data_IF_867941186994
#
_entry.id   IF_867941186994
#
_cell.length_a   1.000
_cell.length_b   1.000
_cell.length_c   1.000
_cell.angle_alpha   90.00
_cell.angle_beta   90.00
_cell.angle_gamma   90.00
#
_symmetry.space_group_name_H-M   'P 1'
#
loop_
_entity.id
_entity.type
_entity.pdbx_description
1 polymer ?
#
# COMPACT_ATOMS: atom_id res chain seq x y z
N UNK A 1 -10.54 -5.64 4.02
CA UNK A 1 -9.86 -5.42 2.65
C UNK A 1 -10.09 -4.32 2.28
N UNK A 2 -8.49 -3.69 2.34
CA UNK A 2 -8.22 -1.95 1.94
C UNK A 2 -8.94 -1.45 0.96
N UNK A 3 -9.63 -2.05 -0.22
CA UNK A 3 -10.61 -1.22 -0.69
C UNK A 3 -11.71 -0.75 -0.58
N UNK A 4 -11.99 -0.96 0.99
CA UNK A 4 -13.01 -0.69 1.31
C UNK A 4 -13.43 0.78 1.72
N UNK A 5 -11.80 1.50 1.94
CA UNK A 5 -11.91 2.81 2.03
C UNK A 5 -11.89 3.78 1.53
N UNK A 6 -11.92 3.56 0.11
CA UNK A 6 -12.13 4.59 -0.73
C UNK A 6 -10.49 4.72 -1.55
N UNK A 7 -9.57 4.23 -1.36
CA UNK A 7 -8.41 4.20 -1.51
C UNK A 7 -8.03 3.59 -3.37
N UNK A 8 -7.49 4.24 -4.05
CA UNK A 8 -6.71 4.06 -5.38
C UNK A 8 -6.92 2.50 -5.98
N UNK A 9 -7.04 1.96 -6.54
CA UNK A 9 -6.74 0.52 -6.89
C UNK A 9 -5.17 -0.21 -7.02
N UNK A 10 -4.97 -0.86 -5.73
CA UNK A 10 -3.29 -1.24 -5.71
C UNK A 10 -3.24 -2.18 -6.71
N UNK A 11 -2.15 -2.36 -6.89
CA UNK A 11 -1.32 -3.42 -7.93
C UNK A 11 -0.57 -4.55 -7.31
N UNK A 12 -0.84 -5.82 -7.02
CA UNK A 12 0.26 -7.35 -6.30
C UNK A 12 1.39 -7.28 -7.17
N UNK A 13 2.23 -7.46 -6.28
CA UNK A 13 3.17 -8.19 -7.04
C UNK A 13 3.69 -7.38 -8.26
N UNK A 14 3.87 -5.82 -7.88
CA UNK A 14 4.40 -4.82 -9.02
C UNK A 14 6.18 -4.81 -8.54
N UNK A 15 6.74 -5.05 -9.85
CA UNK A 15 7.59 -4.79 -10.37
C UNK A 15 8.48 -3.55 -10.28
N UNK A 16 9.33 -2.83 -9.81
CA UNK A 16 9.95 -1.86 -9.70
C UNK A 16 11.71 -2.40 -10.03
N UNK A 17 12.02 -1.54 -11.30
CA UNK A 17 13.57 -1.27 -11.70
C UNK A 17 13.86 -0.14 -10.81
N UNK A 18 15.00 -0.52 -9.77
CA UNK A 18 15.65 0.53 -9.06
C UNK A 18 16.43 1.37 -9.81
N UNK A 19 16.86 2.51 -9.39
CA UNK A 19 18.16 3.39 -9.67
C UNK A 19 19.49 2.47 -9.86
N UNK A 20 19.48 1.33 -9.01
CA UNK A 20 21.02 0.87 -9.07
C UNK A 20 21.31 -0.57 -10.15
N UNK A 21 20.11 -0.98 -10.95
CA UNK A 21 19.90 -1.72 -11.99
C UNK A 21 19.08 -2.61 -11.21
N UNK A 22 19.07 -3.08 -9.98
CA UNK A 22 17.69 -4.04 -9.31
C UNK A 22 16.69 -4.28 -9.58
N UNK A 23 16.04 -5.28 -9.08
CA UNK A 23 14.72 -5.56 -9.22
C UNK A 23 14.11 -5.84 -8.07
N UNK A 24 13.13 -5.34 -7.40
CA UNK A 24 12.02 -5.73 -6.13
C UNK A 24 10.78 -6.01 -6.88
N UNK A 25 10.42 -6.68 -6.39
CA UNK A 25 8.52 -7.01 -6.49
C UNK A 25 7.76 -6.54 -5.04
N UNK A 26 6.97 -5.62 -5.20
CA UNK A 26 6.04 -4.91 -3.96
C UNK A 26 5.20 -5.75 -3.89
N UNK A 27 4.17 -5.94 -2.46
CA UNK A 27 3.41 -6.85 -2.13
C UNK A 27 2.38 -6.40 -2.90
N UNK A 28 2.39 -4.96 -2.36
CA UNK A 28 1.26 -4.24 -2.83
C UNK A 28 1.64 -2.84 -3.09
N UNK A 29 1.70 -2.17 -4.56
CA UNK A 29 2.19 -1.20 -4.63
C UNK A 29 0.71 -0.10 -5.00
N UNK A 30 0.69 1.05 -4.64
CA UNK A 30 0.00 2.20 -5.75
C UNK A 30 1.05 3.02 -6.10
N UNK A 31 1.27 2.50 -7.17
CA UNK A 31 1.94 3.14 -8.44
C UNK A 31 1.84 4.67 -8.70
N UNK A 32 0.69 4.95 -8.83
CA UNK A 32 0.43 6.30 -9.18
C UNK A 32 0.89 7.53 -8.26
N UNK A 33 1.07 6.88 -6.53
CA UNK A 33 1.23 7.67 -5.27
C UNK A 33 3.01 7.23 -5.16
N UNK A 34 3.79 6.61 -5.47
CA UNK A 34 4.78 5.69 -4.77
C UNK A 34 4.97 5.72 -4.03
N UNK A 35 3.53 4.38 -3.46
CA UNK A 35 3.42 3.97 -2.03
C UNK A 35 3.75 2.17 -2.44
N UNK A 36 4.39 2.08 -1.43
CA UNK A 36 4.36 0.47 -1.27
C UNK A 36 4.06 0.00 0.16
N UNK A 37 3.50 -1.08 -0.01
CA UNK A 37 2.55 -1.73 1.07
C UNK A 37 3.68 -3.43 1.26
N UNK A 38 4.12 -3.21 2.12
CA UNK A 38 4.71 -4.89 2.35
C UNK A 38 3.93 -6.01 3.54
N UNK A 39 3.35 -7.19 3.52
CA UNK A 39 3.49 -7.76 4.46
C UNK A 39 4.30 -8.07 5.66
N UNK A 40 4.42 -7.89 6.69
CA UNK A 40 5.92 -9.03 7.46
C UNK A 40 5.28 -9.54 8.44
N UNK A 41 5.50 -11.18 7.03
CA UNK A 41 5.55 -12.27 7.62
C UNK A 41 6.62 -13.12 8.54
N UNK A 42 6.25 -12.42 9.88
CA UNK A 42 7.68 -12.80 11.01
C UNK A 42 8.86 -12.93 10.58
N UNK A 43 9.91 -11.84 10.79
CA UNK A 43 11.27 -11.39 10.86
C UNK A 43 12.22 -12.60 11.17
N UNK A 44 12.84 -13.21 10.62
CA UNK A 44 14.20 -13.72 11.24
C UNK A 44 15.29 -13.28 11.00
N UNK A 45 15.56 -12.86 12.60
CA UNK A 45 16.98 -12.33 12.87
C UNK A 45 18.14 -12.33 11.27
N UNK A 46 18.24 -13.57 10.55
CA UNK A 46 18.86 -13.43 9.85
C UNK A 46 18.69 -12.81 8.47
N UNK A 47 17.42 -12.15 8.43
CA UNK A 47 16.59 -11.69 7.27
C UNK A 47 16.73 -10.12 7.60
N UNK A 48 16.76 -9.25 8.89
CA UNK A 48 16.82 -7.71 8.91
C UNK A 48 17.49 -7.45 8.25
N UNK A 49 19.07 -7.98 7.99
CA UNK A 49 20.14 -6.69 7.54
C UNK A 49 19.36 -6.57 6.31
N UNK A 50 18.95 -7.76 5.30
CA UNK A 50 18.73 -7.68 3.94
C UNK A 50 17.30 -6.56 3.54
N UNK A 51 16.49 -6.88 4.76
CA UNK A 51 15.16 -6.52 4.68
C UNK A 51 15.18 -4.76 4.90
N UNK A 52 16.38 -4.35 5.73
CA UNK A 52 16.26 -2.89 6.23
C UNK A 52 17.19 -2.51 4.75
N UNK A 53 18.27 -3.43 4.18
CA UNK A 53 18.51 -2.76 2.85
C UNK A 53 17.74 -2.73 1.63
N UNK A 54 17.17 -3.47 1.27
CA UNK A 54 15.73 -3.48 0.70
C UNK A 54 15.18 -2.38 0.87
N UNK A 55 14.27 -2.09 2.06
CA UNK A 55 13.36 -0.70 2.72
C UNK A 55 14.33 0.47 1.72
N UNK A 56 15.79 0.50 2.48
CA UNK A 56 16.27 1.42 1.62
C UNK A 56 16.56 1.91 0.63
N UNK A 57 16.56 0.54 -0.10
CA UNK A 57 16.67 0.79 -1.68
C UNK A 57 15.13 1.42 -2.30
N UNK A 58 14.00 1.03 -2.18
CA UNK A 58 12.76 0.96 -2.36
C UNK A 58 12.73 2.84 -1.86
N UNK A 59 12.66 3.03 -0.87
CA UNK A 59 12.93 4.76 -0.66
C UNK A 59 14.06 5.45 -1.31
N UNK A 60 14.89 4.90 -1.44
CA UNK A 60 16.00 5.88 -2.22
C UNK A 60 15.25 5.52 -3.99
N UNK A 61 15.03 5.08 -4.33
CA UNK A 61 14.13 4.96 -5.24
C UNK A 61 13.04 5.65 -5.29
N UNK A 62 12.62 6.80 -4.45
CA UNK A 62 11.67 7.87 -4.02
C UNK A 62 10.23 6.77 -3.67
N UNK A 63 10.07 5.72 -3.27
CA UNK A 63 8.97 4.96 -2.89
C UNK A 63 8.71 5.28 -1.03
N UNK A 64 7.39 5.66 -0.65
CA UNK A 64 7.17 5.53 0.61
C UNK A 64 7.12 3.79 0.75
N UNK A 65 7.46 3.52 2.28
CA UNK A 65 7.41 1.69 2.50
C UNK A 65 6.56 1.88 3.89
N UNK A 66 5.38 1.00 3.65
CA UNK A 66 4.56 0.92 4.72
C UNK A 66 4.46 -0.40 5.15
N UNK A 67 4.87 -0.48 6.58
CA UNK A 67 4.89 -2.11 6.78
C UNK A 67 3.91 -2.70 7.58
N UNK A 68 3.66 -3.64 7.15
CA UNK A 68 1.91 -4.18 7.88
C UNK A 68 2.43 -5.58 8.82
N UNK A 69 2.59 -5.51 9.81
CA UNK A 69 2.43 -7.02 10.28
C UNK A 69 1.48 -7.58 10.51
N UNK A 70 1.31 -9.09 10.17
CA UNK A 70 0.54 -9.77 10.39
C UNK A 70 -1.06 -9.73 11.60
N UNK A 71 -0.19 -9.17 12.81
CA UNK A 71 -1.60 -9.21 13.33
C UNK A 71 -2.77 -8.11 13.29
N UNK A 72 -1.89 -6.93 12.46
CA UNK A 72 -2.96 -5.72 12.13
C UNK A 72 -3.72 -6.06 11.20
N UNK A 73 -3.66 -7.00 10.24
CA UNK A 73 -4.48 -7.20 9.22
C UNK A 73 -5.52 -8.47 9.76
N UNK A 74 -5.66 -9.05 11.11
CA UNK A 74 -6.56 -9.60 11.74
C UNK A 74 -7.70 -9.52 12.34
N UNK A 75 -7.30 -7.97 12.85
CA UNK A 75 -8.99 -7.38 13.12
C UNK A 75 -9.45 -6.09 12.12
N UNK A 76 -10.34 -5.72 12.31
CA UNK A 76 -11.02 -4.90 11.35
C UNK A 76 -10.27 -3.07 11.79
N UNK A 77 -10.05 -3.03 13.13
CA UNK A 77 -9.38 -1.86 13.66
C UNK A 77 -8.03 -1.96 12.94
N UNK A 78 -7.33 -2.93 13.38
CA UNK A 78 -5.98 -3.23 12.64
C UNK A 78 -5.84 -2.97 10.98
N UNK A 79 -7.21 -3.38 10.36
CA UNK A 79 -6.93 -3.03 8.62
C UNK A 79 -7.57 -1.52 8.79
N UNK A 80 -8.52 -0.95 9.39
CA UNK A 80 -8.70 0.44 9.44
C UNK A 80 -7.24 1.41 9.42
N UNK A 81 -6.60 1.08 10.57
CA UNK A 81 -4.92 1.62 11.05
C UNK A 81 -4.43 1.48 9.93
N UNK A 82 -3.92 0.62 8.81
CA UNK A 82 -3.23 0.51 8.35
C UNK A 82 -3.91 1.63 6.44
N UNK A 83 -5.06 1.05 6.58
CA UNK A 83 -5.68 1.91 5.09
C UNK A 83 -5.41 3.45 5.69
N UNK A 84 -5.53 4.09 6.98
CA UNK A 84 -5.52 5.14 7.11
C UNK A 84 -4.15 5.54 7.00
N UNK A 85 -3.27 4.97 7.59
CA UNK A 85 -1.63 5.42 6.76
C UNK A 85 -1.18 5.54 5.83
N UNK A 86 -1.96 4.20 5.07
CA UNK A 86 -1.70 4.23 3.57
C UNK A 86 -2.27 5.78 2.50
N UNK A 87 -3.62 5.61 3.47
CA UNK A 87 -3.87 6.90 2.67
C UNK A 87 -3.62 8.41 2.79
N UNK A 88 -2.93 8.48 3.75
CA UNK A 88 -2.06 9.54 4.83
C UNK A 88 -0.75 9.88 3.13
N UNK A 89 -0.44 8.72 3.48
CA UNK A 89 0.99 8.78 2.39
C UNK A 89 0.42 8.85 0.91
N UNK A 90 -0.81 8.51 0.46
CA UNK A 90 -0.91 8.67 -0.95
C UNK A 90 -1.64 10.53 -0.89
N UNK A 91 -2.14 10.76 -0.04
CA UNK A 91 -2.28 12.23 0.01
C UNK A 91 -1.40 12.60 0.18
N UNK A 92 -0.31 13.11 0.95
CA UNK A 92 1.05 13.65 0.88
C UNK A 92 1.84 13.47 -0.42
N UNK A 93 2.04 12.64 -0.76
CA UNK A 93 2.67 12.22 -2.44
C UNK A 93 2.00 13.17 -3.44
N UNK A 94 0.40 12.80 -3.06
CA UNK A 94 -0.31 13.42 -4.73
C UNK A 94 -0.76 14.29 -4.21
N UNK A 95 -2.28 15.01 -3.09
CA UNK A 95 -2.42 16.54 -2.59
C UNK A 95 -3.55 15.89 -2.45
N UNK A 96 -4.08 14.53 -2.85
CA UNK A 96 -5.39 14.23 -2.89
C UNK A 96 -5.64 13.41 -1.60
N UNK A 97 -6.77 13.49 -1.06
CA UNK A 97 -7.39 12.73 0.02
C UNK A 97 -8.54 11.62 -0.30
N UNK A 98 -7.76 10.57 -0.35
CA UNK A 98 -8.64 9.09 -0.51
C UNK A 98 -9.75 8.74 0.75
N UNK A 99 -9.15 8.86 1.55
CA UNK A 99 -9.80 8.65 2.96
C UNK A 99 -11.44 8.90 3.07
N UNK A 100 -12.09 7.99 3.38
CA UNK A 100 -13.41 8.14 3.29
C UNK A 100 -13.89 7.47 5.03
N UNK A 101 -14.47 8.53 5.63
CA UNK A 101 -15.15 8.55 6.98
C UNK A 101 -16.13 7.43 6.93
N UNK A 102 -16.60 6.91 5.79
CA UNK A 102 -17.51 5.52 5.73
C UNK A 102 -16.91 4.65 4.98
N UNK A 103 -16.92 3.20 5.50
CA UNK A 103 -16.05 2.25 4.78
C UNK A 103 -17.38 1.46 3.55
N UNK A 104 -16.98 1.13 2.73
CA UNK A 104 -17.93 0.61 1.57
C UNK A 104 -18.30 -1.12 2.13
N UNK A 105 -19.49 -1.25 2.03
CA UNK A 105 -20.14 -2.24 2.18
C UNK A 105 -19.64 -3.40 1.12
N UNK A 106 -19.59 -4.62 1.39
CA UNK A 106 -18.92 -5.61 0.55
C UNK A 106 -19.80 -5.78 -0.84
N UNK A 107 -21.42 -5.20 -0.93
CA UNK A 107 -22.08 -5.22 -2.14
C UNK A 107 -21.55 -3.80 -3.07
N UNK A 108 -21.11 -2.69 -2.36
CA UNK A 108 -20.64 -2.05 -3.15
C UNK A 108 -19.09 -2.56 -3.76
N UNK A 109 -18.25 -3.58 -3.22
CA UNK A 109 -16.79 -3.65 -4.00
C UNK A 109 -17.37 -4.70 -5.20
N UNK A 110 -18.18 -5.19 -5.20
CA UNK A 110 -18.32 -6.70 -5.83
C UNK A 110 -18.78 -5.89 -7.61
N UNK A 111 -18.97 -4.76 -7.67
CA UNK A 111 -19.16 -3.94 -8.68
C UNK A 111 -18.44 -3.48 -9.57
N UNK A 112 -17.96 -4.67 -10.61
CA UNK A 112 -17.01 -4.61 -11.62
C UNK A 112 -17.56 -3.09 -12.46
N UNK A 113 -18.45 -2.24 -12.48
CA UNK A 113 -18.70 -1.33 -13.24
C UNK A 113 -18.27 -0.28 -12.64
N UNK A 114 -17.47 -0.02 -11.84
CA UNK A 114 -17.01 1.43 -11.25
C UNK A 114 -16.41 2.62 -12.06
N UNK A 115 -16.55 3.19 -12.38
CA UNK A 115 -15.84 4.52 -13.16
C UNK A 115 -15.05 5.57 -12.11
N UNK A 116 -15.34 4.90 -10.74
CA UNK A 116 -15.03 5.86 -9.87
C UNK A 116 -13.65 5.82 -9.69
N UNK A 117 -12.83 5.14 -9.86
CA UNK A 117 -10.75 6.17 -10.24
C UNK A 117 -10.66 6.83 -11.33
N UNK A 118 -11.73 6.71 -12.51
CA UNK A 118 -11.50 7.67 -13.29
C UNK A 118 -12.05 9.88 -12.75
N UNK A 119 -12.26 9.74 -11.25
CA UNK A 119 -12.89 10.53 -10.68
C UNK A 119 -12.28 10.83 -9.09
N UNK A 120 -11.07 10.83 -9.26
CA UNK A 120 -10.24 11.60 -7.92
C UNK A 120 -10.36 12.58 -8.97
N UNK A 121 -10.49 14.01 -8.05
CA UNK A 121 -10.14 15.40 -8.91
C UNK A 121 -8.57 15.18 -10.19
#
# INVERSE_FOLDING_TARGET
MLERHGLPRPTVNHMVQLPDGGVVFMDIAFVGARVDVEYDGKHHEQQWEADAQRRLRIESAGWDYVQVVNCSMRSEEGQRMVAEVVARHIEDRTGINYLRTTPFTLEQLADRRRSLWKTAP
#
